data_IF_121768098585
#
_entry.id   IF_121768098585
#
_cell.length_a   1.000
_cell.length_b   1.000
_cell.length_c   1.000
_cell.angle_alpha   90.00
_cell.angle_beta   90.00
_cell.angle_gamma   90.00
#
_symmetry.space_group_name_H-M   'P 1'
#
loop_
_entity.id
_entity.type
_entity.pdbx_description
1 polymer ?
#
# COMPACT_ATOMS: atom_id res chain seq x y z
N UNK A 1 6.05 -19.98 6.99
CA UNK A 1 4.80 -19.14 7.03
C UNK A 1 5.84 -18.12 5.34
N UNK A 2 6.97 -18.49 4.70
CA UNK A 2 7.64 -17.48 3.49
C UNK A 2 6.45 -18.38 2.38
N UNK A 3 5.91 -18.99 2.03
CA UNK A 3 4.71 -19.75 1.05
C UNK A 3 3.65 -18.67 0.99
N UNK A 4 3.39 -17.79 1.07
CA UNK A 4 2.40 -17.05 1.38
C UNK A 4 3.18 -15.37 0.70
N UNK A 5 4.12 -15.49 0.95
CA UNK A 5 5.03 -14.19 0.07
C UNK A 5 5.02 -15.16 -1.24
N UNK A 6 5.16 -15.48 -2.01
CA UNK A 6 5.73 -16.30 -3.14
C UNK A 6 3.98 -15.89 -3.69
N UNK A 7 3.13 -16.64 -3.11
CA UNK A 7 1.92 -17.01 -4.14
C UNK A 7 0.99 -15.33 -3.94
N UNK A 8 1.88 -13.79 -3.77
CA UNK A 8 0.62 -12.54 -3.59
C UNK A 8 0.76 -12.20 -4.63
N UNK A 9 1.49 -12.41 -6.13
CA UNK A 9 1.21 -11.69 -6.85
C UNK A 9 0.17 -12.59 -8.14
N UNK A 10 0.58 -13.56 -7.47
CA UNK A 10 -0.93 -14.63 -8.34
C UNK A 10 -2.08 -14.42 -7.74
N UNK A 11 -2.04 -14.47 -5.91
CA UNK A 11 -3.34 -14.21 -5.57
C UNK A 11 -3.84 -12.48 -6.24
N UNK A 12 -3.36 -11.67 -5.90
CA UNK A 12 -3.64 -10.24 -6.74
C UNK A 12 -3.80 -10.41 -8.00
N UNK A 13 -3.52 -10.98 -8.93
CA UNK A 13 -3.95 -11.47 -10.42
C UNK A 13 -5.28 -12.07 -10.35
N UNK A 14 -5.62 -13.05 -9.57
CA UNK A 14 -6.99 -13.80 -9.79
C UNK A 14 -7.66 -13.38 -8.52
N UNK A 15 -7.56 -12.16 -7.85
CA UNK A 15 -8.09 -11.03 -7.42
C UNK A 15 -9.33 -10.39 -8.13
N UNK A 16 -10.70 -9.84 -8.24
CA UNK A 16 -10.84 -8.95 -8.86
C UNK A 16 -11.40 -7.29 -8.18
N UNK A 17 -10.93 -7.29 -7.29
CA UNK A 17 -11.16 -6.29 -5.90
C UNK A 17 -10.36 -5.95 -5.06
N UNK A 18 -9.73 -4.93 -4.67
CA UNK A 18 -9.11 -4.65 -3.51
C UNK A 18 -9.61 -3.49 -2.59
N UNK A 19 -10.25 -4.01 -1.29
CA UNK A 19 -10.98 -3.08 -0.39
C UNK A 19 -9.42 -2.67 0.70
N UNK A 20 -9.63 -1.60 0.74
CA UNK A 20 -8.65 -0.87 1.61
C UNK A 20 -9.45 0.16 3.00
N UNK A 21 -9.05 -0.65 4.09
CA UNK A 21 -9.41 -0.30 5.26
C UNK A 21 -8.56 1.01 5.79
N UNK A 22 -8.96 2.20 4.85
CA UNK A 22 -7.96 2.96 5.06
C UNK A 22 -7.78 3.74 6.75
N UNK A 23 -7.15 3.65 7.65
CA UNK A 23 -6.36 4.33 9.01
C UNK A 23 -5.49 5.67 8.56
N UNK A 24 -5.33 6.14 9.42
CA UNK A 24 -3.96 7.10 9.77
C UNK A 24 -2.83 6.65 9.56
N UNK A 25 -2.50 5.18 10.25
CA UNK A 25 -1.23 4.18 9.88
C UNK A 25 -1.42 3.31 9.21
N UNK A 26 -2.44 3.81 8.07
CA UNK A 26 -1.98 2.36 7.03
C UNK A 26 -0.85 2.62 6.21
N UNK A 27 -0.10 3.82 6.10
CA UNK A 27 1.19 3.69 5.19
C UNK A 27 2.21 2.96 5.79
N UNK A 28 2.18 3.16 6.97
CA UNK A 28 3.41 2.71 7.84
C UNK A 28 3.46 1.16 7.76
N UNK A 29 2.52 0.26 6.76
CA UNK A 29 2.53 -1.36 7.24
C UNK A 29 3.18 -1.46 5.94
N UNK A 30 4.39 -2.52 5.92
CA UNK A 30 5.28 -2.76 4.65
C UNK A 30 4.26 -3.86 3.47
N UNK A 31 3.76 -4.74 4.23
CA UNK A 31 2.95 -5.52 3.44
C UNK A 31 2.06 -4.73 2.97
N UNK A 32 1.06 -4.39 3.80
CA UNK A 32 -0.33 -3.10 3.27
C UNK A 32 0.06 -2.17 1.80
N UNK A 33 1.03 -1.64 2.03
CA UNK A 33 1.92 -0.78 0.55
C UNK A 33 2.34 -1.50 0.05
N UNK A 34 3.05 -2.88 -0.19
CA UNK A 34 3.28 -3.76 -1.36
C UNK A 34 1.84 -3.76 -1.96
N UNK A 35 1.07 -4.49 -1.18
CA UNK A 35 -0.28 -5.10 -2.07
C UNK A 35 -1.04 -3.96 -2.55
N UNK A 36 -1.48 -2.66 -1.92
CA UNK A 36 -1.71 -1.57 -2.72
C UNK A 36 -0.95 -1.71 -4.02
N UNK A 37 0.47 -1.20 -4.08
CA UNK A 37 1.56 -0.82 -5.80
C UNK A 37 0.78 -1.98 -6.16
N UNK A 38 1.30 -2.77 -5.55
CA UNK A 38 1.18 -4.76 -6.56
C UNK A 38 -0.27 -4.73 -7.19
N UNK A 39 -1.34 -4.55 -6.50
CA UNK A 39 -2.62 -4.30 -7.72
C UNK A 39 -2.52 -3.60 -8.41
N UNK A 40 -2.18 -2.27 -8.11
CA UNK A 40 -2.34 -1.04 -8.60
C UNK A 40 -1.31 -1.41 -10.37
N UNK A 41 -0.29 -2.27 -10.27
CA UNK A 41 0.42 -3.00 -11.78
C UNK A 41 -0.38 -3.57 -12.24
N UNK A 42 -1.55 -4.48 -12.05
CA UNK A 42 -1.81 -5.93 -12.24
C UNK A 42 -3.18 -5.39 -12.84
N UNK A 43 -3.91 -4.43 -12.34
CA UNK A 43 -5.24 -4.04 -11.86
C UNK A 43 -5.70 -2.85 -12.47
N UNK A 44 -7.07 -2.22 -12.66
CA UNK A 44 -7.40 -0.84 -13.00
C UNK A 44 -7.82 -0.20 -11.90
N UNK A 45 -7.52 0.99 -11.41
CA UNK A 45 -7.34 1.44 -10.02
C UNK A 45 -9.05 2.25 -9.84
N UNK A 46 -9.98 1.95 -10.72
CA UNK A 46 -11.86 1.57 -10.45
C UNK A 46 -11.60 -0.06 -9.74
N UNK A 47 -10.66 -0.57 -9.37
CA UNK A 47 -11.63 -1.89 -8.71
C UNK A 47 -10.94 -1.68 -7.31
N UNK A 48 -10.16 -0.81 -6.81
CA UNK A 48 -10.10 -0.32 -5.52
C UNK A 48 -11.12 0.28 -4.87
N UNK A 49 -11.76 0.33 -3.67
CA UNK A 49 -12.63 0.66 -3.20
C UNK A 49 -11.87 1.10 -1.81
N UNK A 50 -11.79 2.60 -1.68
CA UNK A 50 -11.27 2.79 0.03
C UNK A 50 -12.43 2.65 0.58
N UNK A 51 -12.02 1.92 2.11
CA UNK A 51 -13.12 1.91 3.19
C UNK A 51 -12.87 2.96 4.77
N UNK A 52 -12.69 4.28 4.31
CA UNK A 52 -11.89 5.38 5.33
C UNK A 52 -12.99 6.22 5.98
N UNK A 53 -14.72 6.23 6.08
CA UNK A 53 -15.57 6.18 7.22
C UNK A 53 -15.38 5.96 8.32
N UNK A 54 -14.93 5.05 8.49
CA UNK A 54 -14.70 4.49 9.98
C UNK A 54 -13.73 4.62 10.92
N UNK A 55 -12.63 5.64 10.45
CA UNK A 55 -11.32 5.92 10.89
C UNK A 55 -10.96 7.37 10.35
N UNK A 56 -11.28 8.05 9.42
CA UNK A 56 -10.92 9.49 8.79
C UNK A 56 -11.60 10.46 9.30
N UNK A 57 -11.78 10.79 10.94
CA UNK A 57 -12.57 12.53 11.14
C UNK A 57 -12.02 13.35 10.61
N UNK A 58 -12.09 15.21 11.40
CA UNK A 58 -11.54 16.06 11.00
C UNK A 58 -10.24 16.15 11.69
N UNK A 59 -9.94 15.46 13.30
CA UNK A 59 -9.25 15.01 14.08
C UNK A 59 -7.85 14.59 13.54
N UNK A 60 -8.30 13.23 12.93
CA UNK A 60 -7.21 12.04 12.18
C UNK A 60 -6.63 12.85 10.58
N UNK A 61 -7.30 13.17 10.29
CA UNK A 61 -7.27 13.86 8.32
C UNK A 61 -6.17 14.39 8.09
N UNK A 62 -5.03 15.13 9.35
CA UNK A 62 -4.16 15.74 9.39
C UNK A 62 -2.81 14.42 9.37
N UNK A 63 -3.27 13.68 10.40
CA UNK A 63 -2.31 12.56 10.37
C UNK A 63 -2.23 11.57 9.15
N UNK A 64 -3.47 11.04 8.35
CA UNK A 64 -3.24 10.59 7.12
C UNK A 64 -2.33 11.37 6.21
N UNK A 65 -2.63 12.71 6.06
CA UNK A 65 -2.13 13.04 5.16
C UNK A 65 -0.56 13.47 5.35
N UNK A 66 -0.29 13.78 6.58
CA UNK A 66 1.14 13.79 7.22
C UNK A 66 1.73 11.95 6.89
N UNK A 67 1.02 10.96 7.03
CA UNK A 67 1.51 9.58 7.04
C UNK A 67 1.83 9.68 5.23
N UNK A 68 1.13 10.00 4.27
CA UNK A 68 1.32 10.10 2.79
C UNK A 68 2.86 10.48 2.34
N UNK A 69 2.72 12.30 2.67
CA UNK A 69 3.28 12.99 2.87
C UNK A 69 5.11 12.10 2.98
N UNK A 70 4.38 11.53 4.36
CA UNK A 70 6.17 11.34 5.11
C UNK A 70 6.26 9.65 4.68
N UNK A 71 5.49 9.26 4.09
CA UNK A 71 5.91 7.85 3.49
C UNK A 71 7.63 7.75 3.28
N UNK A 72 7.75 7.01 3.97
CA UNK A 72 9.26 5.95 3.18
C UNK A 72 9.44 4.49 3.36
N UNK A 73 9.30 3.81 2.17
CA UNK A 73 9.47 2.40 2.42
C UNK A 73 10.43 1.55 3.40
N UNK A 74 11.79 2.46 3.49
CA UNK A 74 12.75 2.26 4.60
C UNK A 74 12.04 2.20 6.57
N UNK A 75 11.15 2.79 6.59
CA UNK A 75 10.04 3.22 7.89
C UNK A 75 8.94 2.10 7.91
N UNK A 76 8.91 1.71 6.88
CA UNK A 76 7.71 0.73 7.09
C UNK A 76 7.53 -0.53 8.20
N UNK A 77 6.39 -0.65 9.04
CA UNK A 77 6.73 -1.63 9.79
C UNK A 77 6.25 -3.02 9.33
N UNK A 78 7.22 -4.01 9.45
CA UNK A 78 6.37 -5.70 9.32
C UNK A 78 5.82 -6.18 10.28
N UNK A 79 4.92 -6.87 10.83
CA UNK A 79 4.33 -7.30 11.38
C UNK A 79 5.09 -9.00 12.30
N UNK A 80 5.44 -9.15 10.80
CA UNK A 80 6.68 -10.63 10.28
C UNK A 80 7.79 -10.00 10.03
N UNK A 81 8.89 -9.72 10.67
CA UNK A 81 10.27 -9.25 10.54
C UNK A 81 10.89 -10.08 9.25
N UNK A 82 10.66 -10.93 9.63
CA UNK A 82 11.56 -11.75 8.40
C UNK A 82 10.75 -11.65 7.22
N UNK A 83 10.12 -11.20 6.79
CA UNK A 83 9.04 -10.78 5.41
C UNK A 83 9.82 -9.74 4.71
N UNK A 84 10.57 -8.80 5.68
CA UNK A 84 10.21 -7.50 5.34
C UNK A 84 11.79 -7.76 3.92
N UNK A 85 12.86 -8.72 3.73
CA UNK A 85 13.72 -8.97 3.53
C UNK A 85 13.10 -9.35 1.89
N UNK A 86 12.01 -9.92 2.10
CA UNK A 86 11.33 -10.39 1.21
C UNK A 86 10.72 -9.67 0.22
N UNK A 87 9.75 -8.63 0.79
CA UNK A 87 9.18 -7.66 0.27
C UNK A 87 10.02 -6.98 -0.54
N UNK A 88 11.25 -6.19 0.47
CA UNK A 88 12.25 -5.67 -0.75
C UNK A 88 13.07 -5.90 -1.31
N UNK A 89 13.10 -7.28 -1.57
CA UNK A 89 13.54 -7.76 -2.66
C UNK A 89 13.12 -7.64 -3.79
N UNK A 90 11.26 -7.86 -4.01
CA UNK A 90 10.47 -7.85 -4.32
C UNK A 90 10.51 -6.69 -5.15
N UNK A 91 10.57 -5.57 -4.15
CA UNK A 91 10.23 -3.90 -4.61
C UNK A 91 11.64 -3.81 -5.68
N UNK A 92 12.61 -4.32 -5.23
CA UNK A 92 13.98 -4.10 -6.17
C UNK A 92 14.07 -4.95 -7.49
N UNK A 93 13.35 -6.20 -7.41
CA UNK A 93 12.87 -6.85 -8.63
C UNK A 93 11.79 -6.13 -9.46
N UNK A 94 10.99 -5.92 -8.76
CA UNK A 94 9.82 -5.61 -10.12
C UNK A 94 9.66 -4.43 -10.27
N UNK A 95 9.59 -2.99 -9.73
CA UNK A 95 10.21 -1.87 -9.59
C UNK A 95 11.17 -1.15 -9.70
N UNK A 96 10.59 -0.03 -11.06
CA UNK A 96 12.36 0.98 -11.63
C UNK A 96 13.04 0.94 -10.54
N UNK A 97 12.71 1.26 -9.10
CA UNK A 97 13.52 1.74 -7.97
C UNK A 97 12.43 1.79 -7.06
N UNK A 98 13.06 1.97 -5.43
CA UNK A 98 12.30 1.96 -4.43
C UNK A 98 11.84 3.71 -4.62
N UNK A 99 12.53 4.57 -4.94
CA UNK A 99 11.79 5.42 -4.49
C UNK A 99 10.93 6.21 -6.26
N UNK A 100 10.64 5.48 -7.26
CA UNK A 100 9.71 5.08 -7.93
C UNK A 100 8.44 4.47 -7.28
N UNK A 101 8.50 3.42 -7.01
CA UNK A 101 7.67 2.83 -5.90
C UNK A 101 7.13 3.54 -4.98
N UNK A 102 8.07 4.50 -3.97
CA UNK A 102 7.02 5.54 -2.92
C UNK A 102 6.37 6.60 -3.73
N UNK A 103 6.68 7.32 -4.99
CA UNK A 103 6.19 8.15 -5.79
C UNK A 103 5.05 7.59 -6.29
N UNK A 104 4.99 6.35 -7.07
CA UNK A 104 3.91 5.84 -7.66
C UNK A 104 2.98 5.67 -6.19
N UNK A 105 3.19 5.18 -5.13
CA UNK A 105 2.53 5.09 -3.65
C UNK A 105 1.83 6.47 -3.38
N UNK A 106 2.43 7.49 -3.13
CA UNK A 106 2.16 8.67 -2.23
C UNK A 106 0.88 9.68 -3.60
N UNK A 107 1.28 9.52 -5.24
CA UNK A 107 0.52 9.71 -5.87
C UNK A 107 -0.79 9.47 -6.11
N UNK A 108 -0.74 7.35 -5.71
CA UNK A 108 -2.06 7.19 -5.78
C UNK A 108 -3.01 7.15 -4.72
N UNK A 109 -2.39 7.08 -3.47
CA UNK A 109 -2.62 7.40 -1.80
C UNK A 109 -3.90 8.61 -2.27
N UNK A 110 -3.31 9.93 -2.69
CA UNK A 110 -3.89 10.95 -2.90
C UNK A 110 -4.71 11.44 -3.66
N UNK A 111 -4.37 10.22 -5.00
CA UNK A 111 -5.68 10.75 -6.00
C UNK A 111 -7.15 9.73 -5.17
N UNK A 112 -6.74 8.87 -4.95
CA UNK A 112 -7.95 7.96 -3.95
C UNK A 112 -8.37 7.95 -3.12
N UNK A 113 -7.79 9.21 -2.07
CA UNK A 113 -8.32 9.78 -0.87
C UNK A 113 -9.25 11.05 -1.70
N UNK A 114 -8.67 11.98 -2.31
CA UNK A 114 -9.28 12.87 -2.99
C UNK A 114 -11.17 12.39 -3.85
N UNK A 115 -10.45 11.49 -4.93
CA UNK A 115 -11.54 10.89 -5.21
C UNK A 115 -12.92 10.10 -4.57
N UNK A 116 -12.74 9.33 -3.41
CA UNK A 116 -13.33 9.02 -2.39
C UNK A 116 -14.35 9.85 -1.30
N UNK A 117 -13.31 11.11 -0.87
CA UNK A 117 -13.63 12.35 0.20
C UNK A 117 -14.19 13.14 -0.71
#
# INVERSE_FOLDING_TARGET
MAWCLDLLEEFIALSDRLVVVLSWSYFERLWCVYEWVCFLVHKKASSITLCSDAFLRSRTLPLLLDSVKNFSLANCMCCVESDRQALEHKVDTYYVSRVAFEQLLKFTAIAFIARDM
#
